data_IF_942422804322
#
_entry.id   IF_942422804322
#
_cell.length_a   1.000
_cell.length_b   1.000
_cell.length_c   1.000
_cell.angle_alpha   90.00
_cell.angle_beta   90.00
_cell.angle_gamma   90.00
#
_symmetry.space_group_name_H-M   'P 1'
#
loop_
_entity.id
_entity.type
_entity.pdbx_description
1 polymer ?
#
# COMPACT_ATOMS: atom_id res chain seq x y z
N UNK A 1 -9.66 -19.64 2.63
CA UNK A 1 -8.28 -18.82 2.80
C UNK A 1 -7.43 -19.06 1.18
N UNK A 2 -7.66 -19.78 0.14
CA UNK A 2 -7.26 -19.96 -0.60
C UNK A 2 -7.37 -18.83 -1.25
N UNK A 3 -8.98 -18.06 -1.57
CA UNK A 3 -9.34 -16.99 -2.32
C UNK A 3 -8.29 -16.10 -1.85
N UNK A 4 -8.01 -16.04 -0.72
CA UNK A 4 -7.56 -14.59 -0.09
C UNK A 4 -6.12 -14.27 -0.33
N UNK A 5 -5.60 -15.45 -0.32
CA UNK A 5 -3.81 -15.93 -0.82
C UNK A 5 -3.85 -15.51 -2.24
N UNK A 6 -5.17 -15.99 -3.31
CA UNK A 6 -4.69 -15.54 -4.56
C UNK A 6 -5.10 -14.29 -4.94
N UNK A 7 -5.81 -13.47 -3.66
CA UNK A 7 -5.90 -12.11 -4.35
C UNK A 7 -4.58 -11.13 -3.72
N UNK A 8 -4.27 -11.87 -2.66
CA UNK A 8 -2.90 -11.38 -1.95
C UNK A 8 -1.97 -11.30 -3.57
N UNK A 9 -1.36 -12.28 -3.90
CA UNK A 9 -0.78 -12.51 -4.85
C UNK A 9 -0.65 -11.93 -6.09
N UNK A 10 -1.55 -11.65 -6.77
CA UNK A 10 -2.13 -11.20 -7.40
C UNK A 10 -1.90 -9.50 -7.69
N UNK A 11 -2.04 -8.97 -6.28
CA UNK A 11 -2.05 -7.61 -5.97
C UNK A 11 -0.20 -7.43 -5.47
N UNK A 12 0.30 -8.61 -5.17
CA UNK A 12 1.73 -8.24 -5.28
C UNK A 12 2.37 -8.44 -6.62
N UNK A 13 2.18 -9.14 -7.54
CA UNK A 13 2.29 -9.29 -9.04
C UNK A 13 2.14 -8.11 -9.98
N UNK A 14 0.91 -7.30 -9.63
CA UNK A 14 0.20 -6.27 -9.98
C UNK A 14 1.15 -4.88 -9.85
N UNK A 15 1.63 -4.66 -8.37
CA UNK A 15 2.25 -3.85 -7.70
C UNK A 15 4.10 -3.77 -8.69
N UNK A 16 4.66 -5.06 -9.23
CA UNK A 16 5.80 -4.95 -9.53
C UNK A 16 6.17 -4.58 -10.76
N UNK A 17 4.43 -4.23 -11.90
CA UNK A 17 4.56 -4.63 -12.81
C UNK A 17 4.34 -3.05 -13.63
N UNK A 18 3.66 -2.33 -13.30
CA UNK A 18 3.77 -0.77 -13.25
C UNK A 18 4.33 0.36 -12.25
N UNK A 19 5.71 0.80 -12.14
CA UNK A 19 6.82 1.06 -11.84
C UNK A 19 5.81 2.65 -12.10
N UNK A 20 6.09 3.17 -13.54
CA UNK A 20 6.09 4.59 -13.51
C UNK A 20 5.45 5.93 -13.15
N UNK A 21 4.14 5.28 -12.28
CA UNK A 21 3.42 6.50 -11.76
C UNK A 21 3.40 6.37 -10.67
N UNK A 22 4.01 6.79 -9.54
CA UNK A 22 4.32 6.67 -7.90
C UNK A 22 2.34 6.39 -7.25
N UNK A 23 1.44 7.27 -7.69
CA UNK A 23 0.38 7.32 -7.22
C UNK A 23 -0.04 5.72 -7.97
N UNK A 24 -0.05 5.35 -8.97
CA UNK A 24 -0.66 4.31 -9.36
C UNK A 24 -0.02 3.11 -8.21
N UNK A 25 1.04 3.21 -7.44
CA UNK A 25 2.17 2.35 -7.11
C UNK A 25 1.17 2.21 -5.74
N UNK A 26 1.12 3.63 -4.94
CA UNK A 26 0.42 3.62 -3.81
C UNK A 26 -0.76 3.31 -3.74
N UNK A 27 -1.58 3.32 -4.94
CA UNK A 27 -2.71 2.83 -4.42
C UNK A 27 -3.06 1.44 -4.40
N UNK A 28 -2.11 0.66 -5.52
CA UNK A 28 -1.99 -0.58 -5.26
C UNK A 28 -1.68 -1.44 -4.28
N UNK A 29 -0.67 -0.45 -3.43
CA UNK A 29 0.37 -0.92 -1.60
C UNK A 29 -1.35 -0.58 -1.14
N UNK A 30 -2.45 0.25 -0.74
CA UNK A 30 -3.51 0.42 0.04
C UNK A 30 -4.53 -0.66 -0.47
N UNK A 31 -4.88 -1.13 -2.06
CA UNK A 31 -5.68 -2.16 -2.18
C UNK A 31 -5.05 -3.29 -1.74
N UNK A 32 -3.78 -4.13 -1.68
CA UNK A 32 -3.10 -5.09 -1.22
C UNK A 32 -3.15 -5.18 0.32
N UNK A 33 -3.22 -3.90 1.22
CA UNK A 33 -3.58 -4.00 2.83
C UNK A 33 -4.78 -4.42 3.03
N UNK A 34 -5.86 -4.08 2.55
CA UNK A 34 -6.95 -4.52 2.71
C UNK A 34 -7.43 -6.22 3.05
N UNK A 35 -7.18 -6.75 1.75
CA UNK A 35 -7.23 -8.60 2.13
C UNK A 35 -6.34 -9.18 2.99
N UNK A 36 -5.14 -8.32 3.80
CA UNK A 36 -4.54 -8.49 4.58
C UNK A 36 -5.42 -8.27 5.74
N UNK A 37 -5.83 -7.00 6.07
CA UNK A 37 -6.56 -6.62 7.14
C UNK A 37 -7.91 -8.20 6.98
N UNK A 38 -8.24 -7.99 6.38
CA UNK A 38 -9.34 -9.14 6.43
C UNK A 38 -9.05 -10.68 6.67
N UNK A 39 -7.50 -10.92 6.26
CA UNK A 39 -7.28 -12.21 6.31
C UNK A 39 -7.10 -12.33 7.76
N UNK A 40 -6.20 -11.44 8.27
CA UNK A 40 -5.86 -11.31 9.81
C UNK A 40 -7.18 -10.96 10.72
N UNK A 41 -7.94 -10.34 10.13
CA UNK A 41 -9.41 -10.57 11.00
C UNK A 41 -10.31 -11.74 11.21
N UNK A 42 -9.86 -12.41 9.99
CA UNK A 42 -10.95 -13.59 9.68
C UNK A 42 -9.73 -15.27 10.78
N UNK A 43 -8.86 -15.11 10.73
CA UNK A 43 -8.11 -15.99 11.05
C UNK A 43 -7.79 -15.69 12.93
N UNK A 44 -8.09 -14.45 13.70
CA UNK A 44 -7.52 -14.75 14.60
C UNK A 44 -8.43 -14.58 15.38
N UNK A 45 -8.84 -15.43 16.05
CA UNK A 45 -10.01 -16.07 16.97
C UNK A 45 -9.69 -15.56 18.62
N UNK A 46 -8.52 -15.10 18.74
CA UNK A 46 -8.10 -14.59 19.66
C UNK A 46 -7.18 -12.83 19.95
N UNK A 47 -8.01 -12.32 18.73
CA UNK A 47 -7.12 -10.94 18.68
C UNK A 47 -8.24 -10.24 19.34
N UNK A 48 -7.42 -9.35 20.61
CA UNK A 48 -8.24 -7.89 20.78
C UNK A 48 -9.33 -6.51 19.57
N UNK A 49 -10.20 -6.60 19.36
CA UNK A 49 -10.57 -5.36 19.00
C UNK A 49 -9.94 -4.30 18.83
N UNK A 50 -8.76 -3.74 20.15
CA UNK A 50 -8.49 -2.95 20.19
C UNK A 50 -6.81 -3.04 19.20
N UNK A 51 -6.36 -4.27 18.98
CA UNK A 51 -4.90 -4.56 18.22
C UNK A 51 -5.62 -4.68 16.72
N UNK A 52 -6.86 -5.03 16.60
CA UNK A 52 -7.20 -4.78 14.82
C UNK A 52 -7.53 -3.34 15.25
N UNK A 53 -8.03 -2.60 15.64
CA UNK A 53 -8.05 -1.46 15.43
C UNK A 53 -6.88 -0.33 15.35
N UNK A 54 -5.61 -0.58 16.12
CA UNK A 54 -4.35 0.01 15.78
C UNK A 54 -3.95 -0.40 14.65
N UNK A 55 -4.14 -1.83 14.11
CA UNK A 55 -3.44 -1.66 12.91
C UNK A 55 -4.39 -1.13 11.75
N UNK A 56 -5.57 -0.67 11.77
CA UNK A 56 -6.43 -0.08 10.51
C UNK A 56 -5.65 1.52 11.15
N UNK A 57 -5.78 1.75 11.84
CA UNK A 57 -4.48 3.21 12.30
C UNK A 57 -3.62 3.42 11.09
N UNK A 58 -2.58 2.38 11.80
CA UNK A 58 -1.07 2.41 11.34
C UNK A 58 -1.49 2.13 9.68
N UNK A 59 -1.97 1.30 8.87
CA UNK A 59 -2.12 1.53 7.98
C UNK A 59 -2.43 2.84 7.13
N UNK A 60 -3.50 3.69 7.70
CA UNK A 60 -4.06 4.47 7.34
C UNK A 60 -3.09 5.62 7.41
N UNK A 61 -2.16 5.65 8.79
CA UNK A 61 -1.17 6.75 8.71
C UNK A 61 -0.01 6.65 7.76
N UNK A 62 0.17 4.98 7.60
CA UNK A 62 1.68 4.81 7.01
C UNK A 62 1.13 5.43 5.20
N UNK A 63 -0.09 5.49 5.10
CA UNK A 63 -0.62 5.94 3.51
C UNK A 63 -0.65 7.00 3.40
N UNK A 64 -1.29 8.06 4.07
CA UNK A 64 -0.53 9.45 4.54
C UNK A 64 0.23 9.98 4.14
N UNK A 65 1.15 9.40 5.24
CA UNK A 65 2.62 9.84 4.88
C UNK A 65 3.26 9.04 3.02
N UNK A 66 2.92 7.90 3.25
CA UNK A 66 3.26 8.01 1.17
C UNK A 66 2.98 9.10 0.80
N UNK A 67 1.72 9.29 0.60
CA UNK A 67 0.99 10.74 -0.37
C UNK A 67 1.49 11.67 -0.04
N UNK A 68 2.22 12.62 1.29
CA UNK A 68 2.75 13.36 1.34
C UNK A 68 4.23 13.96 0.85
N UNK A 69 4.77 11.90 0.89
CA UNK A 69 6.33 12.18 0.24
C UNK A 69 6.28 12.61 -1.02
N UNK A 70 4.78 11.58 -1.61
CA UNK A 70 4.45 11.79 -3.17
C UNK A 70 4.38 13.56 -3.54
N UNK A 71 3.38 13.90 -2.44
CA UNK A 71 3.35 15.58 -3.05
C UNK A 71 4.02 16.44 -2.46
N UNK A 72 5.46 16.27 -1.88
CA UNK A 72 6.93 16.81 -2.19
C UNK A 72 7.74 16.61 -3.53
N UNK A 73 7.78 15.71 -3.33
CA UNK A 73 8.38 15.06 -4.92
C UNK A 73 7.53 15.18 -6.10
N UNK A 74 6.70 15.92 -5.69
CA UNK A 74 5.43 16.50 -7.24
C UNK A 74 5.89 17.93 -7.54
N UNK A 75 6.51 18.35 -6.11
CA UNK A 75 6.82 19.88 -6.21
C UNK A 75 7.66 20.09 -6.58
N UNK A 76 9.00 19.79 -6.38
CA UNK A 76 10.40 19.35 -6.62
C UNK A 76 11.05 19.28 -8.06
N UNK A 77 9.95 18.15 -8.89
CA UNK A 77 10.49 17.76 -10.43
C UNK A 77 9.02 17.90 -11.32
N UNK A 78 7.69 18.57 -10.74
CA UNK A 78 6.68 19.37 -11.24
C UNK A 78 6.17 18.09 -11.93
N UNK A 79 6.52 16.99 -12.01
CA UNK A 79 5.97 15.87 -12.30
C UNK A 79 5.81 14.89 -11.97
N UNK A 80 4.49 13.86 -11.66
CA UNK A 80 4.34 12.32 -10.31
C UNK A 80 4.98 10.95 -11.48
N UNK A 81 6.02 11.13 -12.32
CA UNK A 81 6.91 10.07 -12.90
C UNK A 81 7.61 9.72 -12.51
N UNK A 82 7.80 8.42 -12.46
CA UNK A 82 8.88 7.93 -11.38
C UNK A 82 10.34 8.04 -11.67
N UNK A 83 10.22 8.14 -13.07
CA UNK A 83 11.68 8.44 -14.17
C UNK A 83 12.66 9.39 -13.50
N UNK A 84 11.83 10.60 -13.12
CA UNK A 84 12.71 11.63 -12.40
C UNK A 84 12.91 11.41 -11.11
N UNK A 85 12.63 10.30 -10.16
CA UNK A 85 13.05 9.86 -9.10
C UNK A 85 14.34 9.30 -9.21
N UNK A 86 14.71 8.22 -10.73
CA UNK A 86 16.37 7.45 -10.96
C UNK A 86 17.33 8.63 -11.24
N UNK A 87 17.15 9.98 -11.12
CA UNK A 87 18.10 10.57 -10.98
C UNK A 87 18.96 10.47 -9.48
N UNK A 88 18.64 9.99 -8.38
CA UNK A 88 19.47 9.75 -7.33
C UNK A 88 19.52 8.44 -6.77
N UNK A 89 19.50 7.07 -7.90
CA UNK A 89 19.84 5.86 -7.87
C UNK A 89 20.49 5.33 -9.34
#
# INVERSE_FOLDING_TARGET
MSITLMMIFMKIMSMCWWRKNIIIMLLKLKLLLIPIYFFLSSSLLFMSMSSLMIMLIMMVSGSSMGLSLLISTSHSHNSTNSIFMNLLT
#
